data_IF_954481928528
#
_entry.id   IF_954481928528
#
_cell.length_a   1.000
_cell.length_b   1.000
_cell.length_c   1.000
_cell.angle_alpha   90.00
_cell.angle_beta   90.00
_cell.angle_gamma   90.00
#
_symmetry.space_group_name_H-M   'P 1'
#
loop_
_entity.id
_entity.type
_entity.pdbx_description
1 polymer ?
#
# COMPACT_ATOMS: atom_id res chain seq x y z
N UNK A 1 8.57 -3.01 -10.25
CA UNK A 1 8.04 -3.57 -9.68
C UNK A 1 8.38 -5.17 -8.61
N UNK A 2 8.10 -5.55 -7.60
CA UNK A 2 8.49 -6.76 -7.44
C UNK A 2 7.46 -6.97 -6.76
N UNK A 3 7.36 -8.71 -6.58
CA UNK A 3 6.07 -8.78 -5.35
C UNK A 3 6.02 -10.92 -5.75
N UNK A 4 5.45 -11.36 -5.18
CA UNK A 4 5.68 -12.94 -4.61
C UNK A 4 4.31 -13.23 -4.95
N UNK A 5 3.80 -13.91 -6.13
CA UNK A 5 2.73 -14.97 -6.16
C UNK A 5 2.70 -16.21 -4.96
N UNK A 6 1.49 -16.57 -4.99
CA UNK A 6 1.02 -17.57 -3.98
C UNK A 6 1.54 -18.70 -4.66
N UNK A 7 1.22 -19.14 -6.24
CA UNK A 7 1.74 -20.26 -6.82
C UNK A 7 1.80 -20.06 -8.64
N UNK A 8 2.78 -20.37 -9.02
CA UNK A 8 2.94 -20.39 -10.46
C UNK A 8 3.27 -22.01 -10.70
N UNK A 9 2.88 -22.48 -11.75
CA UNK A 9 2.62 -24.27 -12.23
C UNK A 9 2.38 -24.29 -13.41
N UNK A 10 2.85 -25.00 -14.24
CA UNK A 10 2.10 -25.21 -15.34
C UNK A 10 0.84 -26.37 -15.38
N UNK A 11 0.11 -26.31 -16.41
CA UNK A 11 -0.96 -27.15 -17.07
C UNK A 11 -1.14 -27.71 -17.92
N UNK A 12 -0.47 -28.46 -18.76
CA UNK A 12 0.28 -28.43 -20.22
C UNK A 12 1.31 -27.75 -20.33
N UNK A 13 0.63 -27.03 -21.56
CA UNK A 13 2.20 -25.84 -22.68
C UNK A 13 1.60 -24.55 -21.50
N UNK A 14 0.41 -24.43 -20.80
CA UNK A 14 -0.33 -23.31 -20.24
C UNK A 14 0.72 -22.67 -18.33
N UNK A 15 1.33 -21.61 -18.54
CA UNK A 15 1.71 -21.26 -17.42
C UNK A 15 0.21 -20.55 -16.77
N UNK A 16 0.02 -21.00 -14.90
CA UNK A 16 -0.48 -20.41 -14.58
C UNK A 16 -0.34 -19.72 -13.25
N UNK A 17 -0.88 -18.38 -13.03
CA UNK A 17 -0.74 -17.88 -11.58
C UNK A 17 -2.17 -18.27 -10.47
N UNK A 18 -1.20 -18.82 -9.70
CA UNK A 18 -2.68 -19.18 -8.45
C UNK A 18 -2.24 -17.89 -7.64
N UNK A 19 -3.17 -17.60 -7.47
CA UNK A 19 -3.55 -16.76 -6.07
C UNK A 19 -4.69 -17.56 -4.90
N UNK A 20 -4.00 -17.69 -3.55
CA UNK A 20 -4.46 -18.53 -2.53
C UNK A 20 -4.96 -17.50 -1.63
N UNK A 21 -6.58 -17.77 -1.38
CA UNK A 21 -6.99 -17.12 -0.12
C UNK A 21 -7.95 -17.93 0.56
N UNK A 22 -7.27 -17.53 2.05
CA UNK A 22 -7.95 -18.38 3.33
C UNK A 22 -8.56 -17.90 3.73
N UNK A 23 -9.96 -17.95 3.84
CA UNK A 23 -11.49 -17.14 3.97
C UNK A 23 -11.97 -17.94 5.18
N UNK A 24 -13.35 -17.04 5.91
CA UNK A 24 -14.58 -17.77 6.37
C UNK A 24 -15.79 -17.60 5.99
N UNK A 25 -15.81 -17.02 5.09
CA UNK A 25 -17.19 -17.21 4.33
C UNK A 25 -17.78 -18.24 3.32
N UNK A 26 -18.00 -19.07 3.43
CA UNK A 26 -18.98 -20.06 2.34
C UNK A 26 -18.01 -20.35 0.89
N UNK A 27 -17.31 -20.73 0.97
CA UNK A 27 -16.71 -20.84 -0.78
C UNK A 27 -17.85 -21.39 -1.56
N UNK A 28 -18.28 -22.50 -1.21
CA UNK A 28 -19.39 -23.09 -1.97
C UNK A 28 -20.39 -21.95 -2.77
N UNK A 29 -21.07 -20.74 -2.06
CA UNK A 29 -21.65 -19.67 -2.58
C UNK A 29 -21.07 -18.86 -3.71
N UNK A 30 -19.51 -18.61 -3.17
CA UNK A 30 -19.12 -17.80 -4.63
C UNK A 30 -19.15 -18.39 -5.80
N UNK A 31 -20.01 -17.63 -6.83
CA UNK A 31 -20.01 -17.32 -8.10
C UNK A 31 -18.97 -16.91 -8.76
N UNK A 32 -18.51 -15.86 -8.62
CA UNK A 32 -16.86 -15.44 -9.01
C UNK A 32 -15.82 -14.92 -8.29
N UNK A 33 -14.87 -15.02 -8.66
CA UNK A 33 -13.33 -14.30 -7.38
C UNK A 33 -14.25 -13.04 -7.42
N UNK A 34 -13.60 -12.27 -5.97
CA UNK A 34 -13.87 -10.62 -5.33
C UNK A 34 -12.62 -10.35 -6.48
N UNK A 35 -13.22 -8.86 -7.45
CA UNK A 35 -12.37 -8.18 -7.69
C UNK A 35 -10.98 -8.20 -7.66
N UNK A 36 -10.74 -7.55 -6.01
CA UNK A 36 -9.39 -7.25 -5.61
C UNK A 36 -8.25 -8.17 -5.97
N UNK A 37 -8.69 -9.81 -5.57
CA UNK A 37 -7.96 -10.97 -5.39
C UNK A 37 -7.68 -11.16 -6.71
N UNK A 38 -8.68 -11.36 -7.94
CA UNK A 38 -8.67 -11.56 -9.16
C UNK A 38 -7.29 -10.36 -10.22
N UNK A 39 -7.47 -8.97 -9.90
CA UNK A 39 -6.24 -7.65 -9.78
C UNK A 39 -5.04 -8.02 -9.24
N UNK A 40 -4.97 -8.64 -8.15
CA UNK A 40 -3.77 -9.33 -7.58
C UNK A 40 -3.07 -9.99 -8.42
N UNK A 41 -3.93 -11.13 -9.02
CA UNK A 41 -3.50 -12.19 -9.77
C UNK A 41 -2.77 -11.53 -11.31
N UNK A 42 -3.87 -10.86 -11.72
CA UNK A 42 -3.89 -10.61 -13.00
C UNK A 42 -2.34 -9.43 -13.23
N UNK A 43 -2.37 -8.93 -12.12
CA UNK A 43 -0.59 -8.01 -12.01
C UNK A 43 0.59 -8.97 -12.34
N UNK A 44 0.06 -10.09 -11.31
CA UNK A 44 1.61 -11.34 -11.49
C UNK A 44 1.39 -12.47 -12.96
N UNK A 45 0.45 -12.21 -13.28
CA UNK A 45 0.04 -12.53 -14.98
C UNK A 45 0.82 -11.75 -15.58
N UNK A 46 0.84 -10.52 -15.75
CA UNK A 46 0.97 -9.56 -16.21
C UNK A 46 2.63 -9.79 -16.47
N UNK A 47 3.45 -9.40 -14.91
CA UNK A 47 4.59 -9.42 -14.78
C UNK A 47 5.61 -10.94 -15.54
N UNK A 48 4.42 -12.05 -15.37
CA UNK A 48 5.48 -13.43 -16.07
C UNK A 48 5.17 -13.61 -17.27
N UNK A 49 3.76 -13.23 -18.08
CA UNK A 49 4.23 -13.43 -19.40
C UNK A 49 4.84 -12.10 -20.60
N UNK A 50 5.30 -10.87 -19.96
CA UNK A 50 6.13 -10.14 -20.01
C UNK A 50 7.64 -10.91 -19.96
N UNK A 51 8.02 -11.23 -18.79
CA UNK A 51 9.06 -11.82 -18.31
C UNK A 51 9.63 -13.20 -19.29
N UNK A 52 8.52 -13.92 -19.36
CA UNK A 52 8.76 -15.14 -20.26
C UNK A 52 8.62 -15.08 -21.47
N UNK A 53 7.70 -13.84 -21.84
CA UNK A 53 7.67 -13.60 -23.73
C UNK A 53 6.36 -14.72 -23.88
N UNK A 54 5.38 -15.32 -22.60
CA UNK A 54 4.04 -16.01 -23.05
C UNK A 54 3.15 -15.46 -23.90
N UNK A 55 2.56 -16.25 -24.90
CA UNK A 55 1.69 -15.70 -25.66
C UNK A 55 0.22 -15.69 -24.86
N UNK A 56 0.06 -16.84 -23.69
CA UNK A 56 -0.93 -17.12 -23.41
C UNK A 56 -0.35 -16.90 -22.08
N UNK A 57 -1.61 -16.74 -20.61
CA UNK A 57 -1.01 -17.04 -19.55
C UNK A 57 -2.67 -17.68 -18.83
N UNK A 58 -2.35 -18.37 -17.63
CA UNK A 58 -3.87 -18.89 -17.03
C UNK A 58 -3.52 -17.95 -15.48
N UNK A 59 -4.95 -17.39 -15.31
CA UNK A 59 -4.86 -16.90 -13.70
C UNK A 59 -6.18 -17.46 -12.96
N UNK A 60 -5.61 -17.89 -11.86
CA UNK A 60 -6.64 -19.33 -10.95
C UNK A 60 -6.59 -18.17 -9.70
N UNK A 61 -7.77 -18.01 -9.27
CA UNK A 61 -7.96 -17.91 -8.02
C UNK A 61 -8.37 -19.18 -6.97
N UNK A 62 -7.42 -18.80 -6.07
CA UNK A 62 -8.14 -20.25 -4.86
C UNK A 62 -8.53 -20.05 -3.39
N UNK A 63 -9.47 -20.46 -3.10
CA UNK A 63 -10.57 -20.13 -2.31
C UNK A 63 -10.53 -21.46 -1.62
N UNK A 64 -9.39 -21.06 0.06
CA UNK A 64 -10.24 -22.28 1.22
C UNK A 64 -10.50 -21.74 2.31
N UNK A 65 -11.67 -22.46 2.37
CA UNK A 65 -12.52 -22.45 3.80
C UNK A 65 -11.50 -22.58 5.02
N UNK A 66 -11.19 -22.07 5.69
CA UNK A 66 -10.01 -22.05 7.19
C UNK A 66 -10.69 -23.13 8.04
N UNK A 67 -11.90 -23.23 8.28
CA UNK A 67 -12.38 -24.23 9.11
C UNK A 67 -12.79 -25.64 8.87
N UNK A 68 -13.20 -25.31 7.48
CA UNK A 68 -13.57 -26.61 6.21
C UNK A 68 -12.98 -27.62 5.50
N UNK A 69 -12.18 -26.51 5.23
CA UNK A 69 -10.82 -27.01 4.34
C UNK A 69 -11.55 -27.00 2.73
N UNK A 70 -12.92 -26.23 2.82
CA UNK A 70 -13.51 -26.92 1.45
C UNK A 70 -12.81 -25.70 0.21
N UNK A 71 -12.57 -25.98 -0.92
CA UNK A 71 -11.45 -25.60 -2.09
C UNK A 71 -12.94 -24.92 -2.90
N UNK A 72 -12.58 -24.04 -3.44
CA UNK A 72 -13.35 -23.68 -4.35
C UNK A 72 -12.28 -22.68 -6.00
N UNK A 73 -12.38 -23.32 -7.41
CA UNK A 73 -11.18 -22.22 -7.94
C UNK A 73 -12.09 -21.64 -8.87
N UNK A 74 -11.78 -20.53 -9.69
CA UNK A 74 -12.14 -19.87 -10.62
C UNK A 74 -10.58 -19.77 -11.63
N UNK A 75 -10.99 -20.32 -12.51
CA UNK A 75 -9.29 -19.93 -13.90
C UNK A 75 -10.22 -19.40 -14.78
N UNK A 76 -9.21 -18.71 -15.80
CA UNK A 76 -9.48 -17.63 -16.77
C UNK A 76 -8.00 -17.71 -17.78
N UNK A 77 -8.08 -18.46 -18.61
CA UNK A 77 -6.75 -17.97 -19.93
C UNK A 77 -6.80 -16.55 -20.63
N UNK A 78 -6.06 -15.55 -20.51
CA UNK A 78 -5.80 -14.20 -21.08
C UNK A 78 -4.77 -14.57 -22.13
N UNK A 79 -5.08 -14.11 -22.97
CA UNK A 79 -3.83 -13.34 -24.15
C UNK A 79 -2.80 -12.72 -23.61
N UNK A 80 -1.89 -12.57 -24.29
CA UNK A 80 -0.92 -11.30 -23.86
C UNK A 80 -1.44 -10.10 -23.81
N UNK A 81 -2.01 -9.92 -25.50
CA UNK A 81 -2.41 -8.75 -25.65
C UNK A 81 -3.58 -8.50 -24.58
N UNK A 82 -4.31 -9.37 -24.22
CA UNK A 82 -5.48 -8.54 -23.13
C UNK A 82 -5.07 -8.49 -21.95
N UNK A 83 -4.61 -9.40 -21.11
CA UNK A 83 -3.19 -8.81 -20.02
C UNK A 83 -2.41 -7.71 -20.46
N UNK A 84 -1.63 -7.25 -21.15
CA UNK A 84 -1.35 -6.12 -21.08
C UNK A 84 -2.11 -5.00 -21.27
N UNK A 85 -2.78 -5.04 -21.83
CA UNK A 85 -4.15 -4.03 -22.36
C UNK A 85 -4.82 -3.92 -21.02
N UNK A 86 -5.41 -4.83 -19.95
CA UNK A 86 -5.78 -4.91 -18.94
C UNK A 86 -4.88 -3.62 -17.93
N UNK A 87 -3.34 -4.18 -17.77
CA UNK A 87 -2.49 -3.77 -16.94
C UNK A 87 -2.09 -2.45 -17.03
N UNK A 88 -2.14 -1.68 -18.51
CA UNK A 88 -1.80 -0.73 -18.91
C UNK A 88 -3.15 0.40 -18.28
N UNK A 89 -4.63 -0.32 -18.77
CA UNK A 89 -5.52 0.63 -18.13
C UNK A 89 -5.09 0.97 -16.88
N UNK A 90 -5.11 -0.11 -16.02
CA UNK A 90 -5.08 -0.05 -14.69
C UNK A 90 -3.72 0.82 -14.18
N UNK A 91 -2.57 0.68 -14.92
CA UNK A 91 -1.85 2.19 -14.39
C UNK A 91 -2.04 3.62 -15.10
N UNK A 92 -2.60 3.32 -16.44
CA UNK A 92 -3.73 4.71 -16.63
C UNK A 92 -4.48 5.68 -14.96
N UNK A 93 -5.07 4.44 -14.65
CA UNK A 93 -5.81 5.08 -13.63
C UNK A 93 -5.02 5.35 -12.07
N UNK A 94 -4.01 4.25 -11.99
CA UNK A 94 -2.82 4.79 -11.34
C UNK A 94 -2.13 5.60 -10.75
N UNK A 95 -1.80 5.73 -12.08
CA UNK A 95 -0.41 7.34 -12.66
C UNK A 95 -1.85 8.84 -11.85
N UNK A 96 -2.78 8.79 -12.18
CA UNK A 96 -3.60 9.96 -11.48
C UNK A 96 -3.49 10.43 -10.03
N UNK A 97 -3.29 9.15 -9.16
CA UNK A 97 -3.28 9.16 -7.88
C UNK A 97 -1.62 9.05 -7.65
N UNK A 98 -0.93 8.82 -8.21
CA UNK A 98 0.39 8.83 -7.80
C UNK A 98 1.29 10.50 -8.19
N UNK A 99 0.62 10.95 -9.40
CA UNK A 99 1.01 12.30 -9.72
C UNK A 99 0.54 13.13 -8.89
N UNK A 100 -0.95 12.78 -8.13
CA UNK A 100 -1.51 13.78 -7.15
C UNK A 100 -0.90 13.89 -5.96
N UNK A 101 -0.24 12.81 -5.46
CA UNK A 101 0.69 11.85 -3.74
C UNK A 101 1.93 12.77 -4.33
N UNK A 102 2.69 13.21 -5.60
CA UNK A 102 3.49 13.55 -5.41
C UNK A 102 3.50 15.01 -6.08
N UNK A 103 2.65 15.56 -6.36
CA UNK A 103 2.46 17.07 -6.33
C UNK A 103 2.55 17.54 -4.74
N UNK A 104 1.66 16.70 -4.14
CA UNK A 104 0.82 17.33 -2.64
C UNK A 104 1.94 17.26 -1.73
N UNK A 105 2.53 15.96 -1.72
CA UNK A 105 4.03 16.00 -1.16
C UNK A 105 5.14 17.13 -1.36
N UNK A 106 5.15 17.55 -2.80
CA UNK A 106 6.11 18.47 -2.79
C UNK A 106 5.55 19.57 -2.17
N UNK A 107 4.52 20.21 -2.25
CA UNK A 107 3.63 21.14 -2.10
C UNK A 107 4.05 21.45 -0.30
N UNK A 108 3.36 20.32 0.49
CA UNK A 108 3.34 20.02 1.50
C UNK A 108 4.67 20.08 2.35
N UNK A 109 5.77 19.41 1.57
CA UNK A 109 7.02 19.78 1.93
C UNK A 109 7.73 21.28 2.51
N UNK A 110 7.14 22.06 0.73
CA UNK A 110 7.75 23.72 0.74
C UNK A 110 7.22 23.99 1.67
N UNK A 111 5.91 23.96 1.96
CA UNK A 111 5.24 24.70 3.08
C UNK A 111 5.40 24.44 4.76
N UNK A 112 5.90 23.04 4.61
CA UNK A 112 6.88 22.70 6.30
C UNK A 112 8.17 23.58 5.90
N UNK A 113 8.78 23.68 5.52
CA UNK A 113 9.77 24.20 4.68
C UNK A 113 10.00 25.53 5.65
N UNK A 114 8.98 26.21 5.15
CA UNK A 114 8.75 28.00 5.23
C UNK A 114 7.89 27.84 7.20
N UNK A 115 7.58 27.13 7.75
CA UNK A 115 7.13 27.19 8.73
C UNK A 115 7.81 27.28 9.35
N UNK A 116 7.39 28.74 10.59
CA UNK A 116 8.01 28.95 11.63
C UNK A 116 7.63 28.95 12.51
N UNK A 117 7.85 28.90 14.16
CA UNK A 117 7.44 29.18 15.25
C UNK A 117 6.57 30.55 15.74
N UNK A 118 5.34 29.83 15.86
CA UNK A 118 4.90 31.65 15.51
C UNK A 118 4.61 32.88 16.42
N UNK A 119 5.20 32.50 17.74
CA UNK A 119 5.36 32.94 18.69
C UNK A 119 7.18 33.13 19.48
N UNK A 120 6.81 33.94 19.87
CA UNK A 120 8.10 33.61 21.26
C UNK A 120 8.27 32.54 21.98
N UNK A 121 9.30 32.09 22.24
CA UNK A 121 9.45 30.62 23.20
C UNK A 121 9.55 31.10 24.69
N UNK A 122 8.70 30.50 25.12
CA UNK A 122 8.58 30.89 26.99
C UNK A 122 9.92 30.04 27.00
N UNK A 123 10.15 30.02 28.73
CA UNK A 123 10.73 29.20 28.73
C UNK A 123 10.78 27.62 29.65
N UNK A 124 11.25 26.67 28.76
CA UNK A 124 11.40 25.30 28.69
C UNK A 124 10.36 24.86 27.44
N UNK A 125 9.81 25.80 26.60
CA UNK A 125 9.35 25.17 25.26
C UNK A 125 10.10 24.70 23.89
N UNK A 126 11.34 25.84 24.28
CA UNK A 126 12.31 25.31 23.36
C UNK A 126 12.65 23.99 23.22
N UNK A 127 13.04 23.65 24.65
CA UNK A 127 13.83 21.82 25.05
C UNK A 127 12.72 21.07 24.65
N UNK A 128 11.29 21.50 25.00
CA UNK A 128 10.18 20.88 24.67
C UNK A 128 10.06 20.13 23.34
N UNK A 129 10.03 21.56 22.30
CA UNK A 129 9.88 21.04 21.29
C UNK A 129 10.88 20.17 20.50
N UNK A 130 12.75 20.53 20.37
CA UNK A 130 13.48 19.69 20.38
C UNK A 130 13.34 18.08 21.02
N UNK A 131 12.77 17.73 21.63
CA UNK A 131 12.74 16.50 22.59
C UNK A 131 11.08 15.84 21.61
N UNK A 132 10.21 16.79 21.29
CA UNK A 132 9.44 16.40 20.71
C UNK A 132 10.29 15.73 18.92
N UNK A 133 10.49 16.75 18.55
CA UNK A 133 10.91 16.75 16.88
C UNK A 133 12.13 15.60 17.11
N UNK A 134 13.14 14.66 17.93
CA UNK A 134 13.87 13.93 17.86
C UNK A 134 13.03 12.24 18.56
N UNK A 135 11.67 12.76 18.98
CA UNK A 135 11.09 11.66 19.48
C UNK A 135 10.73 11.22 18.24
N UNK A 136 9.98 11.94 17.32
CA UNK A 136 8.95 11.94 16.29
C UNK A 136 9.79 11.31 15.17
N UNK A 137 11.16 11.35 14.73
CA UNK A 137 12.54 11.36 13.75
C UNK A 137 12.88 9.90 14.43
N UNK A 138 13.10 9.68 15.52
CA UNK A 138 13.54 8.02 15.70
C UNK A 138 11.98 7.06 16.23
N UNK A 139 10.97 7.38 15.87
CA UNK A 139 9.65 6.46 16.36
C UNK A 139 9.69 6.65 17.38
N UNK A 140 10.32 7.21 18.91
CA UNK A 140 9.76 6.68 20.26
C UNK A 140 8.97 7.43 20.39
N UNK A 141 8.78 6.94 21.96
CA UNK A 141 7.63 7.46 22.48
C UNK A 141 8.05 8.81 23.93
N UNK A 142 7.23 9.49 24.29
CA UNK A 142 7.96 10.81 24.90
C UNK A 142 6.41 10.90 25.66
N UNK A 143 7.20 10.56 26.95
CA UNK A 143 6.03 11.22 28.24
C UNK A 143 6.41 12.78 28.61
N UNK A 144 5.52 13.47 28.58
CA UNK A 144 5.95 14.95 29.44
C UNK A 144 4.45 15.48 30.29
N UNK A 145 5.31 15.78 31.38
CA UNK A 145 4.62 16.60 32.25
C UNK A 145 5.76 17.92 32.25
N UNK A 146 4.08 18.80 32.33
CA UNK A 146 4.83 20.38 31.94
C UNK A 146 3.11 20.88 32.51
N UNK A 147 2.98 22.18 33.89
CA UNK A 147 2.83 22.82 33.89
C UNK A 147 1.09 23.36 33.05
N UNK A 148 0.12 23.65 33.35
CA UNK A 148 -1.04 24.66 32.62
C UNK A 148 -0.31 25.94 32.42
N UNK A 149 -0.75 26.25 31.06
CA UNK A 149 -0.39 27.78 30.42
C UNK A 149 1.08 27.75 29.72
N UNK A 150 1.72 26.68 29.77
CA UNK A 150 3.31 26.76 29.08
C UNK A 150 2.65 26.55 27.51
N UNK A 151 1.68 26.31 26.87
CA UNK A 151 1.96 26.00 25.74
C UNK A 151 2.36 24.63 25.17
N UNK A 152 1.85 23.98 25.79
CA UNK A 152 1.85 22.14 25.65
C UNK A 152 1.74 22.08 24.07
N UNK A 153 0.19 22.30 23.46
CA UNK A 153 -0.22 21.84 22.22
C UNK A 153 0.95 22.44 21.26
N UNK A 154 1.26 24.05 20.89
CA UNK A 154 2.24 24.77 19.75
C UNK A 154 3.85 23.74 20.14
N UNK A 155 3.72 23.66 21.43
CA UNK A 155 5.01 23.16 21.38
C UNK A 155 5.40 21.34 21.26
N UNK A 156 4.13 20.80 21.13
CA UNK A 156 4.24 19.17 20.53
C UNK A 156 3.52 19.32 18.84
N UNK A 157 2.74 20.11 18.68
CA UNK A 157 2.35 20.43 17.07
C UNK A 157 3.60 20.42 15.58
N UNK A 158 3.82 21.63 16.48
CA UNK A 158 5.21 22.45 15.90
C UNK A 158 5.96 21.78 15.53
N UNK A 159 6.52 21.13 16.41
CA UNK A 159 7.84 19.83 15.58
C UNK A 159 7.61 18.86 15.41
N UNK A 160 6.39 18.63 15.54
CA UNK A 160 5.79 17.04 14.75
C UNK A 160 5.62 17.18 13.55
N UNK A 161 4.87 18.46 13.30
CA UNK A 161 4.87 18.74 11.54
C UNK A 161 5.92 19.10 11.17
N UNK A 162 7.13 20.15 11.76
CA UNK A 162 8.31 19.98 11.23
C UNK A 162 9.30 18.32 10.67
N UNK A 163 9.06 17.63 12.04
CA UNK A 163 9.92 16.37 11.89
C UNK A 163 8.86 15.33 10.23
N UNK A 164 8.11 15.81 9.86
CA UNK A 164 7.17 15.28 8.72
C UNK A 164 7.81 15.52 7.19
N UNK A 165 8.76 16.42 7.42
CA UNK A 165 10.00 16.50 6.07
C UNK A 165 10.92 15.42 6.10
N UNK A 166 11.16 14.11 7.36
CA UNK A 166 11.88 13.54 7.35
C UNK A 166 10.96 12.20 6.77
#
# INVERSE_FOLDING_TARGET
IEGRADGIFTDGDLTVIDEIKGVYLPVQDLEKPLFIHQAQAMCYAYIVAENENLDEIGVQLTYCHLETEQVVRFRETFSRIEIVQWFRNLMDEYEKWAVYQYDWKKQRNASITELTFPFSYRPGQKELAAMVYHTVEKGKRLFIEAPTGVGKTISTVFPAVKACLL
#
